data_IF_680924395553
#
_entry.id   IF_680924395553
#
_cell.length_a   1.000
_cell.length_b   1.000
_cell.length_c   1.000
_cell.angle_alpha   90.00
_cell.angle_beta   90.00
_cell.angle_gamma   90.00
#
_symmetry.space_group_name_H-M   'P 1'
#
loop_
_entity.id
_entity.type
_entity.pdbx_description
1 polymer ?
#
# COMPACT_ATOMS: atom_id res chain seq x y z
N UNK A 1 27.29 -26.78 -10.75
CA UNK A 1 26.37 -27.20 -10.61
C UNK A 1 25.68 -25.35 -11.02
N UNK A 2 24.56 -25.33 -11.52
CA UNK A 2 24.27 -23.71 -12.39
C UNK A 2 23.98 -23.25 -11.05
N UNK A 3 24.77 -21.91 -10.78
CA UNK A 3 24.64 -20.99 -9.93
C UNK A 3 23.54 -20.11 -9.76
N UNK A 4 22.35 -20.27 -10.48
CA UNK A 4 20.90 -19.18 -10.51
C UNK A 4 19.71 -20.28 -10.98
N UNK A 5 18.75 -19.87 -10.20
CA UNK A 5 17.70 -20.29 -10.77
C UNK A 5 16.81 -19.30 -11.17
N UNK A 6 16.44 -19.79 -12.77
CA UNK A 6 15.73 -18.58 -13.69
C UNK A 6 14.52 -18.99 -13.93
N UNK A 7 13.67 -18.66 -14.02
CA UNK A 7 11.90 -18.57 -14.47
C UNK A 7 11.82 -17.40 -15.59
N UNK A 8 11.25 -18.21 -16.33
CA UNK A 8 10.60 -16.63 -17.92
C UNK A 8 9.47 -16.39 -17.47
N UNK A 9 9.15 -15.05 -17.52
CA UNK A 9 8.12 -14.50 -17.44
C UNK A 9 7.59 -14.47 -18.47
N UNK A 10 5.83 -13.87 -18.87
CA UNK A 10 5.16 -13.46 -20.01
C UNK A 10 5.13 -12.52 -20.48
N UNK A 11 6.01 -11.58 -20.17
CA UNK A 11 7.03 -10.38 -20.54
C UNK A 11 8.14 -10.50 -21.57
N UNK A 12 8.57 -11.66 -22.19
CA UNK A 12 10.39 -11.77 -22.28
C UNK A 12 10.88 -11.34 -21.67
N UNK A 13 11.04 -11.74 -20.21
CA UNK A 13 12.15 -11.63 -19.35
C UNK A 13 12.69 -12.43 -18.36
N UNK A 14 13.39 -12.84 -17.61
CA UNK A 14 13.89 -13.51 -17.03
C UNK A 14 13.99 -12.59 -15.66
N UNK A 15 13.47 -14.01 -14.35
CA UNK A 15 13.43 -13.68 -13.13
C UNK A 15 14.43 -15.07 -12.43
N UNK A 16 15.13 -13.79 -11.80
CA UNK A 16 16.84 -14.75 -11.46
C UNK A 16 17.09 -14.70 -10.31
N UNK A 17 17.80 -15.68 -9.38
CA UNK A 17 17.51 -15.79 -7.64
C UNK A 17 18.54 -16.57 -7.50
N UNK A 18 19.16 -16.04 -6.81
CA UNK A 18 21.22 -17.06 -6.23
C UNK A 18 20.23 -18.52 -5.90
N UNK A 19 21.29 -19.25 -6.72
CA UNK A 19 21.68 -21.10 -6.01
C UNK A 19 22.46 -21.29 -5.50
N UNK A 20 23.55 -20.82 -6.02
CA UNK A 20 24.88 -20.58 -5.22
C UNK A 20 25.28 -19.18 -4.30
N UNK A 21 25.37 -19.46 -2.91
CA UNK A 21 25.69 -18.29 -1.75
C UNK A 21 26.64 -17.34 -2.35
N UNK A 22 27.30 -17.21 -3.69
CA UNK A 22 28.43 -16.62 -3.72
C UNK A 22 28.93 -16.65 -5.17
N UNK A 23 28.45 -16.68 -6.31
CA UNK A 23 28.11 -16.91 -7.70
C UNK A 23 29.48 -16.00 -8.22
N UNK A 24 30.58 -16.71 -8.99
CA UNK A 24 31.24 -15.60 -9.07
C UNK A 24 31.29 -15.06 -10.84
N UNK A 25 31.94 -13.85 -11.05
CA UNK A 25 32.07 -12.53 -11.56
C UNK A 25 31.70 -13.27 -12.85
N UNK A 26 32.32 -14.64 -13.53
CA UNK A 26 32.36 -14.81 -14.73
C UNK A 26 30.69 -15.74 -15.03
N UNK A 27 30.09 -16.46 -13.59
CA UNK A 27 29.49 -16.83 -13.85
C UNK A 27 28.23 -15.60 -13.93
N UNK A 28 28.11 -14.53 -13.42
CA UNK A 28 27.03 -13.65 -13.78
C UNK A 28 27.15 -13.33 -15.43
N UNK A 29 28.85 -12.87 -15.97
CA UNK A 29 29.06 -12.69 -17.16
C UNK A 29 27.89 -13.76 -18.29
N UNK A 30 28.30 -14.97 -18.04
CA UNK A 30 27.79 -16.38 -18.69
C UNK A 30 25.93 -16.06 -18.47
N UNK A 31 25.54 -16.00 -17.56
CA UNK A 31 24.36 -15.56 -17.13
C UNK A 31 23.47 -14.31 -17.93
N UNK A 32 24.00 -13.23 -18.31
CA UNK A 32 24.10 -12.21 -19.17
C UNK A 32 24.02 -12.58 -20.36
N UNK A 33 24.97 -13.66 -20.87
CA UNK A 33 25.28 -13.68 -22.24
C UNK A 33 24.19 -14.90 -22.73
N UNK A 34 23.74 -15.72 -21.99
CA UNK A 34 22.77 -16.54 -22.09
C UNK A 34 21.31 -16.04 -22.26
N UNK A 35 20.82 -14.95 -21.31
CA UNK A 35 19.69 -14.73 -21.60
C UNK A 35 19.51 -13.76 -23.07
N UNK A 36 21.17 -13.05 -23.18
CA UNK A 36 21.28 -12.18 -24.70
C UNK A 36 20.93 -13.00 -25.50
N UNK A 37 21.50 -14.25 -25.50
CA UNK A 37 21.33 -15.23 -26.60
C UNK A 37 20.25 -15.74 -26.69
N UNK A 38 19.18 -15.71 -25.35
CA UNK A 38 17.81 -16.47 -25.31
C UNK A 38 17.08 -15.32 -26.09
N UNK A 39 17.43 -13.95 -26.54
CA UNK A 39 16.38 -12.66 -26.88
C UNK A 39 15.51 -12.27 -25.65
N UNK A 40 16.30 -12.57 -24.45
CA UNK A 40 15.14 -11.52 -23.41
C UNK A 40 15.63 -10.25 -23.12
N UNK A 41 14.37 -9.56 -22.85
CA UNK A 41 14.67 -7.87 -22.57
C UNK A 41 14.93 -7.70 -21.31
N UNK A 42 14.70 -8.22 -20.44
CA UNK A 42 14.98 -7.87 -19.32
C UNK A 42 15.57 -9.07 -18.34
N UNK A 43 16.19 -8.97 -16.93
CA UNK A 43 16.94 -9.96 -16.35
C UNK A 43 16.32 -8.88 -14.47
N UNK A 44 14.97 -9.38 -13.86
CA UNK A 44 15.04 -9.57 -12.59
C UNK A 44 16.04 -10.18 -11.76
N UNK A 45 17.09 -9.84 -11.09
CA UNK A 45 17.35 -10.04 -9.89
C UNK A 45 17.23 -10.10 -8.13
N UNK A 46 16.66 -10.76 -7.72
CA UNK A 46 16.36 -10.72 -6.60
C UNK A 46 17.52 -11.35 -5.43
N UNK A 47 17.83 -10.48 -4.86
CA UNK A 47 18.94 -10.66 -3.42
C UNK A 47 17.91 -10.59 -2.37
N UNK A 48 18.46 -11.58 -1.16
CA UNK A 48 17.97 -11.37 0.22
C UNK A 48 18.80 -10.49 0.79
N UNK A 49 18.60 -10.26 2.06
CA UNK A 49 19.78 -8.84 2.93
C UNK A 49 20.85 -9.20 3.15
N UNK A 50 20.99 -10.90 3.29
CA UNK A 50 22.32 -11.96 3.90
C UNK A 50 22.91 -11.83 2.13
N UNK A 51 22.33 -11.80 1.24
CA UNK A 51 23.08 -11.60 -0.26
C UNK A 51 23.41 -9.60 -0.52
N UNK A 52 22.96 -9.24 0.32
CA UNK A 52 23.35 -7.41 -0.26
C UNK A 52 24.81 -7.43 -0.29
N UNK A 53 26.02 -8.07 0.05
CA UNK A 53 27.64 -7.87 -0.14
C UNK A 53 28.04 -8.20 -1.23
N UNK A 54 26.60 -8.76 -2.25
CA UNK A 54 26.91 -9.11 -3.85
C UNK A 54 26.10 -7.78 -4.58
N UNK A 55 25.88 -7.33 -4.50
CA UNK A 55 25.29 -5.98 -5.22
C UNK A 55 26.11 -5.65 -5.87
N UNK A 56 27.08 -4.89 -5.37
CA UNK A 56 28.00 -4.79 -6.33
C UNK A 56 28.89 -5.40 -7.62
N UNK A 57 28.61 -6.87 -7.47
CA UNK A 57 29.18 -7.72 -8.82
C UNK A 57 28.12 -7.21 -9.78
N UNK A 58 26.75 -7.30 -9.66
CA UNK A 58 25.70 -6.84 -10.59
C UNK A 58 25.74 -5.45 -10.85
N UNK A 59 25.75 -4.59 -10.46
CA UNK A 59 26.08 -3.31 -10.68
C UNK A 59 26.63 -2.80 -11.49
N UNK A 60 28.41 -3.31 -11.69
CA UNK A 60 29.37 -3.24 -12.13
C UNK A 60 28.63 -3.93 -13.39
N UNK A 61 27.69 -4.54 -13.96
CA UNK A 61 27.27 -5.26 -15.30
C UNK A 61 26.14 -4.71 -15.50
N UNK A 62 25.89 -3.49 -14.83
CA UNK A 62 24.57 -2.45 -15.47
C UNK A 62 23.57 -3.07 -14.98
N UNK A 63 23.65 -3.82 -13.79
CA UNK A 63 22.12 -3.82 -13.29
C UNK A 63 21.90 -2.80 -12.44
N UNK A 64 20.71 -2.17 -12.00
CA UNK A 64 20.23 -1.06 -11.59
C UNK A 64 19.39 -1.23 -10.55
N UNK A 65 18.89 -0.42 -9.77
CA UNK A 65 18.45 -0.36 -7.95
C UNK A 65 16.66 -0.22 -8.77
N UNK A 66 15.92 -1.49 -8.40
CA UNK A 66 14.70 -1.28 -9.02
C UNK A 66 13.61 -1.03 -7.72
N UNK A 67 13.29 -2.32 -6.39
CA UNK A 67 12.76 -2.51 -5.71
C UNK A 67 13.58 -2.86 -4.12
N UNK A 68 13.26 -2.35 -3.25
CA UNK A 68 14.01 -2.57 -2.13
C UNK A 68 12.86 -2.27 -0.89
N UNK A 69 13.38 -3.87 -0.26
CA UNK A 69 12.17 -3.73 0.77
C UNK A 69 12.94 -4.22 2.46
N UNK A 70 12.65 -4.83 3.12
CA UNK A 70 13.09 -4.97 4.43
C UNK A 70 13.81 -6.02 4.40
N UNK A 71 13.72 -7.03 3.57
CA UNK A 71 14.65 -8.35 3.58
C UNK A 71 15.20 -8.75 2.05
N UNK A 72 14.96 -7.77 1.26
CA UNK A 72 15.17 -8.11 -0.07
C UNK A 72 15.41 -7.73 -0.76
N UNK A 73 16.50 -6.92 -1.94
CA UNK A 73 16.46 -6.24 -3.01
C UNK A 73 15.74 -6.83 -4.30
N UNK A 74 15.49 -6.08 -5.10
CA UNK A 74 15.36 -6.34 -6.72
C UNK A 74 16.12 -5.26 -7.56
N UNK A 75 17.54 -6.05 -8.67
CA UNK A 75 17.76 -5.19 -9.63
C UNK A 75 16.84 -5.21 -10.94
N UNK A 76 17.39 -4.56 -11.59
CA UNK A 76 16.74 -4.87 -12.85
C UNK A 76 17.80 -4.75 -13.84
N UNK A 77 18.65 -5.62 -15.30
CA UNK A 77 19.14 -5.26 -16.19
C UNK A 77 18.46 -5.24 -17.05
N UNK A 78 18.63 -3.97 -18.54
CA UNK A 78 18.28 -4.27 -19.22
C UNK A 78 19.15 -4.52 -20.49
N UNK A 79 18.80 -6.18 -21.25
CA UNK A 79 19.22 -6.75 -22.29
C UNK A 79 19.67 -6.37 -22.99
N UNK A 80 18.34 -5.49 -23.70
CA UNK A 80 18.07 -4.60 -24.57
C UNK A 80 18.07 -3.48 -24.40
N UNK A 81 18.81 -2.80 -24.85
CA UNK A 81 18.99 -1.15 -24.56
C UNK A 81 17.74 -0.24 -24.31
N UNK A 82 16.51 -0.68 -24.83
CA UNK A 82 15.57 0.09 -24.99
C UNK A 82 13.91 -0.59 -23.96
N UNK A 83 14.78 -2.16 -23.44
CA UNK A 83 13.84 -2.27 -22.70
C UNK A 83 12.99 -1.77 -21.74
N UNK A 84 11.52 -2.00 -22.03
CA UNK A 84 11.01 -1.40 -20.72
C UNK A 84 10.39 -2.47 -19.74
N UNK A 85 10.87 -1.41 -18.57
CA UNK A 85 11.17 -2.27 -17.36
C UNK A 85 9.77 -1.49 -16.11
N UNK A 86 9.14 -2.39 -15.91
CA UNK A 86 7.43 -1.36 -14.95
C UNK A 86 8.16 -0.83 -13.94
N UNK A 87 7.51 0.27 -13.59
CA UNK A 87 7.82 0.82 -12.45
C UNK A 87 7.61 0.86 -11.44
N UNK A 88 8.94 0.60 -10.53
CA UNK A 88 8.52 0.60 -8.81
C UNK A 88 7.51 1.26 -8.02
N UNK A 89 6.49 0.57 -7.22
CA UNK A 89 5.47 1.68 -6.80
C UNK A 89 5.96 2.82 -6.69
N UNK A 90 4.64 3.76 -6.73
CA UNK A 90 5.13 5.11 -7.04
C UNK A 90 4.38 5.87 -5.61
N UNK A 91 3.00 4.99 -5.07
CA UNK A 91 2.33 5.52 -4.49
C UNK A 91 2.44 4.68 -3.04
N UNK A 92 1.64 5.19 -1.89
CA UNK A 92 1.36 4.84 -0.90
C UNK A 92 0.25 4.41 -1.20
N UNK A 93 -0.86 3.74 -0.65
CA UNK A 93 -2.40 3.83 -0.39
C UNK A 93 -2.66 3.92 1.25
N UNK A 94 -3.55 5.15 2.05
CA UNK A 94 -3.61 4.78 2.91
C UNK A 94 -5.69 4.95 3.01
N UNK A 95 -6.15 4.67 3.89
CA UNK A 95 -7.24 4.80 4.27
C UNK A 95 -8.04 5.66 5.35
N UNK A 96 -9.41 5.70 5.15
CA UNK A 96 -10.07 6.98 6.43
C UNK A 96 -11.21 6.10 6.32
N UNK A 97 -11.47 5.99 8.12
CA UNK A 97 -13.18 5.49 8.29
C UNK A 97 -13.80 6.79 8.61
N UNK A 98 -14.55 6.54 7.58
CA UNK A 98 -15.82 7.68 7.96
C UNK A 98 -17.25 7.19 8.69
N UNK A 99 -17.12 6.66 9.60
CA UNK A 99 -18.00 5.91 10.58
C UNK A 99 -18.97 6.43 11.53
N UNK A 100 -20.29 6.27 10.77
CA UNK A 100 -21.47 6.84 11.74
C UNK A 100 -22.03 6.09 12.81
N UNK A 101 -21.95 6.67 14.27
CA UNK A 101 -23.32 5.76 14.41
C UNK A 101 -25.38 5.96 14.81
N UNK A 102 -25.39 5.19 15.68
CA UNK A 102 -26.66 5.35 14.86
C UNK A 102 -27.98 6.64 15.61
N UNK A 103 -26.83 7.62 16.30
CA UNK A 103 -27.38 8.98 16.80
C UNK A 103 -26.72 10.25 15.89
N UNK A 104 -25.88 9.75 15.09
CA UNK A 104 -25.23 10.50 13.54
C UNK A 104 -24.42 11.14 14.01
N UNK A 105 -23.62 10.81 15.33
CA UNK A 105 -22.45 10.87 15.99
C UNK A 105 -20.61 10.73 14.96
N UNK A 106 -20.44 11.10 14.24
CA UNK A 106 -18.76 10.67 13.76
C UNK A 106 -17.70 10.69 14.41
N UNK A 107 -17.28 9.23 14.38
CA UNK A 107 -16.21 8.70 14.78
C UNK A 107 -14.84 9.36 14.98
N UNK A 108 -14.50 9.52 15.80
CA UNK A 108 -12.81 10.72 15.19
C UNK A 108 -11.71 10.23 16.50
N UNK A 109 -10.72 9.62 16.13
CA UNK A 109 -9.74 10.12 16.78
C UNK A 109 -8.34 11.26 16.87
N UNK A 110 -7.83 10.67 18.08
CA UNK A 110 -6.59 11.68 18.04
C UNK A 110 -5.29 11.14 18.70
N UNK A 111 -4.27 11.55 17.27
CA UNK A 111 -2.81 10.65 17.39
C UNK A 111 -2.02 11.35 18.48
N UNK A 112 -1.01 10.83 19.43
CA UNK A 112 -0.47 11.24 19.96
C UNK A 112 0.63 11.91 19.87
N UNK A 113 1.53 11.68 18.42
CA UNK A 113 2.48 12.38 17.81
C UNK A 113 1.84 13.25 16.88
N UNK A 114 0.54 13.72 16.99
CA UNK A 114 0.16 15.04 16.64
C UNK A 114 0.62 16.42 16.87
N UNK A 115 1.06 17.43 16.78
CA UNK A 115 1.09 18.55 17.26
C UNK A 115 0.23 19.07 17.56
N UNK A 116 -1.00 18.99 17.11
CA UNK A 116 -2.58 20.02 16.42
C UNK A 116 -3.21 18.57 17.37
N UNK A 117 -3.91 19.38 18.41
CA UNK A 117 -4.88 18.97 19.47
C UNK A 117 -6.18 18.57 19.16
N UNK A 118 -6.81 18.84 17.71
CA UNK A 118 -7.50 18.60 16.98
C UNK A 118 -7.41 16.53 16.83
N UNK A 119 -8.94 16.24 16.24
CA UNK A 119 -9.55 15.43 16.02
C UNK A 119 -9.63 14.94 14.37
N UNK A 120 -8.76 13.87 13.88
CA UNK A 120 -9.02 13.12 12.51
C UNK A 120 -10.13 11.86 12.45
N UNK A 121 -10.36 11.63 11.06
CA UNK A 121 -10.94 10.20 11.00
C UNK A 121 -9.73 8.86 11.43
N UNK A 122 -10.46 8.27 11.75
CA UNK A 122 -9.43 6.83 12.00
C UNK A 122 -8.93 6.57 10.55
N UNK A 123 -7.77 5.60 10.56
CA UNK A 123 -6.86 5.34 9.75
C UNK A 123 -5.76 5.61 9.61
N UNK A 124 -4.81 4.30 8.67
CA UNK A 124 -3.62 4.46 8.14
C UNK A 124 -3.20 3.71 6.89
N UNK A 125 -2.17 3.42 6.96
CA UNK A 125 -1.73 2.60 5.49
C UNK A 125 -2.48 1.40 5.16
N UNK A 126 -2.54 0.52 3.94
CA UNK A 126 -3.34 -0.70 3.27
C UNK A 126 -1.92 -1.18 3.43
N UNK A 127 -2.16 -2.18 4.27
CA UNK A 127 -0.85 -3.31 4.15
C UNK A 127 -0.96 -4.17 2.60
N UNK A 128 0.53 -4.73 2.37
CA UNK A 128 1.07 -5.01 1.28
C UNK A 128 -0.22 -6.73 1.45
N UNK A 129 -0.85 -6.53 0.02
CA UNK A 129 -2.22 -7.40 -0.45
C UNK A 129 -2.94 -7.34 0.79
N UNK A 130 -3.52 -6.38 1.40
CA UNK A 130 -4.77 -6.17 2.31
C UNK A 130 -5.29 -5.41 1.24
N UNK A 131 -6.85 -6.19 1.12
CA UNK A 131 -8.27 -5.47 0.31
C UNK A 131 -8.13 -4.15 1.23
N UNK A 132 -8.86 -2.76 0.31
CA UNK A 132 -9.15 -1.36 1.13
C UNK A 132 -9.99 -2.15 1.98
N UNK A 133 -11.41 -2.41 1.94
CA UNK A 133 -12.33 -2.93 2.55
C UNK A 133 -12.39 -3.15 4.22
N UNK A 134 -10.96 -4.28 4.14
CA UNK A 134 -10.68 -4.88 5.19
C UNK A 134 -9.30 -3.93 6.19
N UNK A 135 -8.40 -3.24 5.10
CA UNK A 135 -7.77 -2.06 5.89
C UNK A 135 -8.53 -1.27 6.38
N UNK A 136 -9.91 -0.41 5.94
CA UNK A 136 -10.97 0.46 6.40
C UNK A 136 -11.90 -0.02 7.71
N UNK A 137 -11.61 -1.59 8.01
CA UNK A 137 -12.02 -1.80 8.71
C UNK A 137 -11.19 -2.39 10.35
N UNK A 138 -10.04 -2.65 10.14
CA UNK A 138 -8.60 -2.97 10.87
C UNK A 138 -8.38 -1.60 11.40
N UNK A 139 -7.97 -0.40 10.89
CA UNK A 139 -7.69 0.60 11.35
C UNK A 139 -8.84 0.86 12.63
N UNK A 140 -10.16 0.80 12.13
CA UNK A 140 -11.11 1.64 13.28
C UNK A 140 -10.90 0.87 13.99
N UNK A 141 -10.95 -0.52 14.05
CA UNK A 141 -10.77 -1.35 14.98
C UNK A 141 -9.57 -1.68 15.95
N UNK A 142 -8.73 -1.31 15.56
CA UNK A 142 -7.24 -0.77 16.30
C UNK A 142 -7.30 0.54 16.76
N UNK A 143 -7.76 1.71 16.23
CA UNK A 143 -7.25 2.71 16.83
C UNK A 143 -8.61 3.04 17.51
N UNK A 144 -9.91 2.42 17.79
CA UNK A 144 -11.03 2.46 18.52
C UNK A 144 -11.90 1.90 19.47
N UNK A 145 -11.58 0.21 18.35
CA UNK A 145 -11.79 -0.98 19.66
C UNK A 145 -13.33 -0.72 18.66
N UNK A 146 -13.98 -0.03 17.99
CA UNK A 146 -15.46 0.01 17.09
C UNK A 146 -15.07 -0.93 16.00
N UNK A 147 -16.21 -1.93 16.20
CA UNK A 147 -15.98 -3.18 15.08
C UNK A 147 -17.55 -2.37 13.99
N UNK A 148 -16.86 -2.24 12.89
CA UNK A 148 -17.90 -1.50 11.80
C UNK A 148 -17.50 -2.14 10.29
N UNK A 149 -18.19 -1.77 9.36
CA UNK A 149 -18.69 -2.57 8.23
C UNK A 149 -18.77 -1.52 7.32
N UNK A 150 -17.61 -2.15 6.50
CA UNK A 150 -17.40 -1.09 5.21
C UNK A 150 -18.95 -1.11 3.97
N UNK A 151 -19.06 0.20 3.72
CA UNK A 151 -20.28 0.77 2.79
C UNK A 151 -19.95 0.92 1.84
N UNK A 152 -18.79 1.91 1.67
CA UNK A 152 -18.59 2.50 0.21
C UNK A 152 -17.24 3.33 0.23
N UNK A 153 -16.73 3.32 -0.44
CA UNK A 153 -15.46 4.47 -1.07
C UNK A 153 -16.24 5.54 -1.43
N UNK A 154 -16.32 6.97 -0.74
CA UNK A 154 -16.98 8.19 -0.80
C UNK A 154 -16.14 9.03 -0.91
N UNK A 155 -13.89 8.95 -0.65
CA UNK A 155 -13.31 10.00 -1.33
C UNK A 155 -12.18 9.48 -1.71
N UNK A 156 -11.64 10.09 -2.68
CA UNK A 156 -10.09 10.05 -3.19
C UNK A 156 -9.34 11.13 -3.13
N UNK A 157 -8.57 11.71 -2.22
CA UNK A 157 -7.17 12.33 -2.14
C UNK A 157 -5.70 12.05 -2.90
N UNK A 158 -5.33 12.47 -3.81
CA UNK A 158 -3.80 12.58 -4.27
C UNK A 158 -2.76 13.56 -3.26
N UNK A 159 -2.21 13.31 -2.79
CA UNK A 159 -1.07 14.09 -1.98
C UNK A 159 0.49 14.01 -2.72
N UNK A 160 1.08 15.16 -3.27
CA UNK A 160 1.97 14.66 -3.52
C UNK A 160 3.27 16.27 -3.34
N UNK A 161 4.41 16.04 -3.34
CA UNK A 161 5.34 14.52 -2.63
C UNK A 161 4.53 14.54 -1.08
N UNK A 162 4.23 13.23 -0.98
CA UNK A 162 4.54 12.47 0.26
C UNK A 162 6.27 11.77 0.65
N UNK A 163 6.08 11.02 1.71
CA UNK A 163 7.28 10.60 2.19
C UNK A 163 8.20 9.64 0.91
N UNK A 164 9.40 9.97 1.39
CA UNK A 164 10.60 9.22 0.72
C UNK A 164 10.17 9.83 -1.11
N UNK A 165 9.80 11.15 -1.79
CA UNK A 165 8.99 11.80 -2.93
C UNK A 165 8.37 10.82 -3.75
N UNK A 166 7.34 10.25 -2.82
CA UNK A 166 6.33 9.30 -3.41
C UNK A 166 5.42 10.05 -3.57
N UNK A 167 3.91 9.62 -4.03
CA UNK A 167 2.75 10.14 -3.93
C UNK A 167 1.70 9.23 -2.81
N UNK A 168 0.97 9.79 -2.59
CA UNK A 168 -0.22 9.28 -1.33
C UNK A 168 -1.56 9.42 -1.65
N UNK A 169 -2.06 8.00 -1.94
CA UNK A 169 -3.67 8.04 -2.27
C UNK A 169 -4.13 7.96 -1.23
N UNK A 170 -5.08 8.89 -0.40
CA UNK A 170 -5.62 8.80 1.08
C UNK A 170 -7.23 8.43 0.27
N UNK A 171 -7.84 7.05 0.92
CA UNK A 171 -8.98 6.44 0.46
C UNK A 171 -10.37 6.88 1.60
N UNK A 172 -11.45 7.64 1.44
CA UNK A 172 -11.96 7.95 2.41
C UNK A 172 -13.38 7.21 2.47
N UNK A 173 -13.70 5.93 3.36
CA UNK A 173 -14.36 4.91 3.01
C UNK A 173 -15.44 4.95 4.09
N UNK A 174 -16.67 4.54 3.96
CA UNK A 174 -17.25 4.93 4.94
C UNK A 174 -18.02 3.63 5.45
N UNK A 175 -18.01 3.51 6.67
CA UNK A 175 -18.46 2.29 7.23
C UNK A 175 -19.74 2.59 8.43
N UNK A 176 -20.28 1.34 8.40
CA UNK A 176 -21.60 1.49 9.76
C UNK A 176 -21.16 0.58 10.77
N UNK A 177 -21.39 1.56 12.24
CA UNK A 177 -21.08 0.87 13.15
C UNK A 177 -21.12 -0.10 13.35
N UNK A 178 -21.01 -1.56 14.07
CA UNK A 178 -21.51 -2.58 14.32
C UNK A 178 -21.27 -2.63 16.03
N UNK A 179 -20.37 -1.81 16.44
CA UNK A 179 -20.56 -1.52 18.19
C UNK A 179 -20.77 -0.02 18.26
N UNK A 180 -20.78 0.01 20.24
CA UNK A 180 -20.86 1.72 20.30
C UNK A 180 -19.33 1.99 21.61
N UNK A 181 -19.06 0.60 22.20
CA UNK A 181 -18.19 0.95 23.28
C UNK A 181 -17.01 1.20 22.76
N UNK A 182 -16.03 2.30 22.72
CA UNK A 182 -14.72 2.92 22.38
C UNK A 182 -13.50 1.95 23.52
N UNK A 183 -12.76 0.93 23.03
CA UNK A 183 -11.71 0.38 23.71
C UNK A 183 -10.48 0.57 22.64
N UNK A 184 -9.75 1.43 22.97
CA UNK A 184 -8.33 1.78 21.76
C UNK A 184 -7.11 0.42 21.89
N UNK A 185 -7.13 0.19 20.72
CA UNK A 185 -6.28 -0.96 20.81
C UNK A 185 -4.95 -0.81 20.72
N UNK A 186 -4.51 0.28 19.66
CA UNK A 186 -3.46 0.51 19.43
C UNK A 186 -3.21 2.14 20.48
N UNK A 187 -3.15 1.87 21.53
CA UNK A 187 -2.72 3.08 22.81
C UNK A 187 -1.11 3.16 22.81
N UNK A 188 -0.24 2.99 21.80
CA UNK A 188 0.85 3.80 21.28
C UNK A 188 0.53 4.32 20.21
N UNK A 189 0.07 4.62 19.54
CA UNK A 189 -0.39 5.77 18.50
C UNK A 189 -1.58 6.90 18.74
N UNK A 190 -2.48 5.95 19.63
CA UNK A 190 -3.97 6.86 19.47
C UNK A 190 -3.80 7.32 21.19
N UNK A 191 -4.22 8.87 21.36
CA UNK A 191 -4.43 9.30 23.07
C UNK A 191 -6.02 9.35 22.60
N UNK A 192 -6.66 9.44 22.22
CA UNK A 192 -7.89 9.49 21.89
C UNK A 192 -9.02 8.92 21.29
N UNK A 193 -10.31 8.74 20.94
CA UNK A 193 -11.19 8.21 20.42
C UNK A 193 -12.57 8.97 21.07
N UNK A 194 -13.27 9.36 19.99
CA UNK A 194 -14.35 10.28 20.59
C UNK A 194 -15.71 9.78 19.68
N UNK A 195 -17.01 9.68 19.47
CA UNK A 195 -17.76 9.80 18.97
C UNK A 195 -18.33 11.46 19.37
N UNK A 196 -18.54 12.16 18.18
CA UNK A 196 -19.00 14.07 18.09
C UNK A 196 -20.09 14.03 17.11
N UNK A 197 -20.71 14.80 17.65
CA UNK A 197 -21.86 15.16 16.72
C UNK A 197 -21.37 16.12 15.74
N UNK A 198 -21.77 15.81 14.15
CA UNK A 198 -21.02 16.27 13.18
C UNK A 198 -20.90 17.87 13.10
N UNK A 199 -22.30 18.74 13.78
CA UNK A 199 -21.73 19.96 13.71
C UNK A 199 -21.01 20.19 14.77
N UNK A 200 -20.76 19.94 16.06
CA UNK A 200 -19.66 19.87 16.91
C UNK A 200 -18.52 19.87 16.17
N UNK A 201 -18.20 18.95 15.70
CA UNK A 201 -16.47 18.70 14.76
C UNK A 201 -16.33 19.39 13.83
N UNK A 202 -17.61 19.75 12.98
CA UNK A 202 -16.95 20.67 12.15
C UNK A 202 -17.04 22.56 12.71
N UNK A 203 -17.48 22.45 13.79
CA UNK A 203 -17.39 23.70 14.60
C UNK A 203 -15.62 23.89 15.30
N UNK A 204 -15.00 22.71 14.83
CA UNK A 204 -13.91 22.48 16.06
C UNK A 204 -12.70 22.88 15.73
N UNK A 205 -12.20 24.70 15.95
CA UNK A 205 -11.12 24.95 15.33
C UNK A 205 -9.62 24.30 15.57
N UNK A 206 -9.67 23.44 16.79
CA UNK A 206 -8.03 22.79 16.99
C UNK A 206 -8.23 21.53 15.91
N UNK A 207 -8.95 21.08 15.57
CA UNK A 207 -8.92 20.36 14.33
C UNK A 207 -8.32 20.78 13.16
N UNK A 208 -8.22 19.69 11.87
CA UNK A 208 -7.67 20.11 10.84
C UNK A 208 -9.22 20.83 9.59
N UNK A 209 -8.73 21.95 9.82
CA UNK A 209 -9.68 22.31 8.17
C UNK A 209 -9.89 21.41 7.60
N UNK A 210 -9.19 20.31 7.23
CA UNK A 210 -8.92 19.50 5.82
C UNK A 210 -9.62 18.45 6.37
N UNK A 211 -9.68 17.53 7.29
CA UNK A 211 -10.62 16.57 7.86
C UNK A 211 -11.77 17.21 8.22
N UNK A 212 -12.12 18.23 8.74
CA UNK A 212 -12.98 18.72 8.77
C UNK A 212 -14.22 19.03 7.27
N UNK A 213 -13.15 19.26 6.46
CA UNK A 213 -13.95 19.66 5.04
C UNK A 213 -14.32 17.95 4.65
N UNK A 214 -13.95 17.24 4.87
CA UNK A 214 -14.00 15.71 4.03
C UNK A 214 -14.98 15.45 4.80
N UNK A 215 -14.89 15.19 6.41
CA UNK A 215 -16.50 14.84 6.50
C UNK A 215 -17.70 16.03 6.17
N UNK A 216 -17.40 16.99 6.44
CA UNK A 216 -18.97 17.81 5.65
C UNK A 216 -19.13 17.60 4.62
N UNK A 217 -18.24 17.73 3.40
CA UNK A 217 -18.46 17.09 2.18
C UNK A 217 -19.30 15.65 1.99
N UNK A 218 -18.18 14.96 2.89
CA UNK A 218 -19.02 13.51 2.45
C UNK A 218 -20.01 12.91 3.56
N UNK A 219 -20.59 13.51 4.22
CA UNK A 219 -21.58 13.06 4.82
C UNK A 219 -22.77 12.36 4.18
N UNK A 220 -23.22 12.99 3.55
CA UNK A 220 -24.04 12.62 2.34
C UNK A 220 -23.59 11.85 1.26
N UNK A 221 -22.90 11.50 0.67
CA UNK A 221 -22.49 10.65 -0.77
C UNK A 221 -22.58 9.16 -0.71
N UNK A 222 -22.98 8.77 -1.79
CA UNK A 222 -23.41 7.19 -1.82
C UNK A 222 -22.05 6.63 -1.88
N UNK A 223 -21.14 7.12 -2.87
CA UNK A 223 -19.87 6.08 -3.18
C UNK A 223 -20.26 5.40 -3.60
N UNK A 224 -18.67 4.46 -4.29
CA UNK A 224 -17.93 3.26 -5.15
C UNK A 224 -18.78 1.87 -4.02
N UNK A 225 -19.78 1.57 -4.02
CA UNK A 225 -19.67 -0.03 -3.33
C UNK A 225 -18.80 -1.38 -4.20
N UNK A 226 -18.60 -1.91 -2.81
CA UNK A 226 -18.80 -3.45 -3.87
C UNK A 226 -19.55 -4.40 -4.48
N UNK A 227 -18.64 -4.74 -5.33
CA UNK A 227 -19.39 -5.09 -6.86
C UNK A 227 -18.84 -6.81 -6.77
N UNK A 228 -19.66 -7.64 -6.67
CA UNK A 228 -19.29 -9.31 -7.12
C UNK A 228 -19.77 -9.54 -8.40
N UNK A 229 -18.66 -9.22 -8.96
CA UNK A 229 -18.76 -9.84 -10.19
C UNK A 229 -17.54 -10.64 -10.19
N UNK A 230 -18.16 -11.86 -10.87
CA UNK A 230 -17.47 -13.25 -10.78
C UNK A 230 -16.08 -13.56 -11.78
N UNK A 231 -15.28 -13.23 -11.48
CA UNK A 231 -13.92 -13.47 -12.87
C UNK A 231 -13.58 -14.77 -12.73
N UNK A 232 -12.96 -14.79 -13.93
CA UNK A 232 -11.76 -16.00 -14.27
C UNK A 232 -10.96 -15.84 -13.06
N UNK A 233 -10.69 -17.12 -12.34
CA UNK A 233 -9.90 -17.21 -11.79
C UNK A 233 -8.06 -16.88 -12.24
N UNK A 234 -7.61 -15.48 -11.34
CA UNK A 234 -6.36 -15.47 -11.93
C UNK A 234 -5.49 -15.49 -11.06
N UNK A 235 -4.41 -16.81 -10.94
CA UNK A 235 -3.02 -17.24 -10.41
C UNK A 235 -2.06 -15.83 -10.02
N UNK A 236 -2.15 -14.44 -10.49
CA UNK A 236 -1.26 -13.96 -9.90
C UNK A 236 -1.77 -12.82 -8.91
N UNK A 237 -3.20 -12.58 -8.67
CA UNK A 237 -4.08 -12.60 -7.18
C UNK A 237 -5.30 -12.11 -7.21
N UNK A 238 -5.95 -11.48 -6.33
CA UNK A 238 -7.24 -10.93 -6.12
C UNK A 238 -7.31 -10.07 -6.98
N UNK A 239 -8.57 -9.59 -7.09
CA UNK A 239 -9.56 -8.07 -7.68
C UNK A 239 -10.62 -7.70 -6.43
N UNK A 240 -10.63 -6.30 -6.03
CA UNK A 240 -11.48 -5.96 -5.25
C UNK A 240 -11.58 -4.75 -6.30
N UNK A 241 -13.28 -4.96 -6.49
CA UNK A 241 -13.88 -3.95 -7.69
C UNK A 241 -14.90 -3.26 -6.40
N UNK A 242 -14.83 -1.65 -6.44
CA UNK A 242 -15.45 -1.16 -5.92
C UNK A 242 -16.57 -0.30 -7.43
N UNK A 243 -18.05 0.10 -7.55
CA UNK A 243 -18.53 0.26 -8.47
C UNK A 243 -19.52 1.43 -8.69
N UNK A 244 -19.78 2.24 -8.88
CA UNK A 244 -20.87 3.26 -8.32
C UNK A 244 -22.13 2.04 -8.46
N UNK A 245 -23.43 2.66 -7.78
CA UNK A 245 -24.65 1.83 -7.76
C UNK A 245 -25.36 1.83 -9.20
#
# INVERSE_FOLDING_TARGET
MEPFNIHYDLFNGAQVSLRAPDPSTMAVDQLIERLSAAHKQLAWLTLSIEQAHLIDRFTERGFVFHLCQEQQLTLVLRIQANAYAPFAPTHTIGVGGLVFNAAGEVLLVRDRMMRAQGFKLPGGYVDMGEPIQQAAEREVLEETGIRAQFGALVGLIGKYPHQFNKGNLYLVCRLTALSSVIEIQDTGEIEAAVWLPVAEYLADTTSSRFHRHLVASLTGDTGLTPNAFEFDPDPRGTREILLSP
#
